data_IF_406964796077
#
_entry.id   IF_406964796077
#
_cell.length_a   1.000
_cell.length_b   1.000
_cell.length_c   1.000
_cell.angle_alpha   90.00
_cell.angle_beta   90.00
_cell.angle_gamma   90.00
#
_symmetry.space_group_name_H-M   'P 1'
#
loop_
_entity.id
_entity.type
_entity.pdbx_description
1 polymer ?
#
# COMPACT_ATOMS: atom_id res chain seq x y z
N UNK A 1 -6.52 -8.73 -5.08
CA UNK A 1 -5.16 -7.98 -5.37
C UNK A 1 -4.67 -6.88 -4.32
N UNK A 2 -3.58 -6.90 -3.72
CA UNK A 2 -2.93 -5.91 -2.91
C UNK A 2 -2.39 -4.54 -3.76
N UNK A 3 -3.28 -3.31 -3.38
CA UNK A 3 -2.53 -2.32 -3.32
C UNK A 3 -1.97 -1.40 -2.81
N UNK A 4 -0.67 -0.47 -3.02
CA UNK A 4 -0.33 0.40 -2.14
C UNK A 4 -0.35 1.61 -3.51
N UNK A 5 -1.14 2.59 -2.24
CA UNK A 5 -0.67 3.98 -2.76
C UNK A 5 0.65 4.78 -2.28
N UNK A 6 1.46 5.70 -2.83
CA UNK A 6 2.99 5.78 -2.23
C UNK A 6 3.08 7.11 -3.14
N UNK A 7 3.54 8.48 -2.10
CA UNK A 7 4.09 9.44 -2.88
C UNK A 7 5.64 9.42 -2.81
N UNK A 8 6.02 9.42 -4.19
CA UNK A 8 7.68 9.50 -4.51
C UNK A 8 8.48 9.87 -3.83
N UNK A 9 7.98 11.16 -3.03
CA UNK A 9 8.92 11.67 -1.74
C UNK A 9 8.48 11.96 -0.70
N UNK A 10 7.46 10.67 -0.40
CA UNK A 10 6.87 11.15 0.97
C UNK A 10 8.08 10.08 1.91
N UNK A 11 8.46 10.65 3.07
CA UNK A 11 9.33 9.43 4.05
C UNK A 11 9.19 8.13 4.20
N UNK A 12 7.65 7.99 4.56
CA UNK A 12 7.33 7.11 5.45
C UNK A 12 6.77 6.03 3.90
N UNK A 13 6.61 6.26 2.94
CA UNK A 13 6.42 5.48 1.68
C UNK A 13 7.90 4.78 1.20
N UNK A 14 8.89 5.46 1.46
CA UNK A 14 10.59 5.03 1.60
C UNK A 14 10.89 4.83 2.22
N UNK A 15 10.14 4.36 3.59
CA UNK A 15 10.58 3.32 4.44
C UNK A 15 9.97 1.79 4.48
N UNK A 16 9.05 2.07 3.60
CA UNK A 16 7.83 0.86 3.24
C UNK A 16 8.31 -0.10 1.83
N UNK A 17 8.86 0.56 1.00
CA UNK A 17 9.30 0.21 -0.27
C UNK A 17 10.31 -1.46 0.54
N UNK A 18 11.19 -1.72 0.78
CA UNK A 18 12.11 -2.41 1.44
C UNK A 18 11.34 -3.60 1.61
N UNK A 19 10.37 -3.32 2.67
CA UNK A 19 9.34 -4.22 3.04
C UNK A 19 8.53 -5.06 2.01
N UNK A 20 7.98 -3.70 1.24
CA UNK A 20 7.36 -4.67 0.14
C UNK A 20 7.82 -5.16 -0.90
N UNK A 21 9.11 -4.87 -1.00
CA UNK A 21 9.93 -5.95 -1.91
C UNK A 21 10.56 -6.94 -1.38
N UNK A 22 10.47 -7.35 -0.17
CA UNK A 22 10.58 -8.19 0.39
C UNK A 22 9.50 -9.25 0.58
N UNK A 23 8.44 -8.81 0.48
CA UNK A 23 7.00 -9.43 0.85
C UNK A 23 6.68 -10.21 -0.52
N UNK A 24 7.00 -9.30 -1.64
CA UNK A 24 6.77 -9.81 -3.18
C UNK A 24 7.74 -11.23 -3.20
N UNK A 25 9.09 -10.69 -2.76
CA UNK A 25 10.37 -12.17 -3.08
C UNK A 25 10.21 -13.51 -1.88
N UNK A 26 9.44 -13.31 -0.76
CA UNK A 26 9.06 -14.34 0.17
C UNK A 26 7.88 -14.84 -0.06
N UNK A 27 6.72 -14.29 -0.24
CA UNK A 27 5.21 -14.97 -0.06
C UNK A 27 4.85 -15.19 -1.40
N UNK A 28 5.88 -14.70 -2.54
CA UNK A 28 5.96 -14.57 -4.00
C UNK A 28 4.60 -14.05 -4.37
N UNK A 29 3.88 -13.01 -3.77
CA UNK A 29 2.74 -12.67 -3.78
C UNK A 29 2.96 -10.91 -4.76
N UNK A 30 2.30 -9.91 -5.44
CA UNK A 30 2.69 -8.78 -6.46
C UNK A 30 1.60 -8.02 -5.40
N UNK A 31 2.38 -6.55 -5.24
CA UNK A 31 1.71 -5.59 -4.70
C UNK A 31 1.54 -4.52 -5.70
N UNK A 32 0.88 -3.98 -6.24
CA UNK A 32 0.50 -2.91 -7.43
C UNK A 32 0.78 -1.74 -6.22
N UNK A 33 2.06 -0.97 -6.72
CA UNK A 33 2.85 0.34 -6.52
C UNK A 33 2.03 1.54 -7.22
N UNK A 34 1.08 2.50 -6.81
CA UNK A 34 0.30 3.30 -7.47
C UNK A 34 1.24 4.28 -6.65
N UNK A 35 1.79 5.58 -7.75
CA UNK A 35 2.51 6.54 -7.65
C UNK A 35 0.91 7.60 -7.47
N UNK A 36 1.14 8.54 -6.46
CA UNK A 36 -0.19 9.38 -6.67
C UNK A 36 0.10 11.05 -6.31
N UNK A 37 1.44 11.28 -6.56
CA UNK A 37 1.37 12.69 -6.32
C UNK A 37 1.96 13.47 -7.33
N UNK A 38 2.40 12.47 -8.16
CA UNK A 38 2.57 12.82 -9.62
C UNK A 38 1.82 12.43 -11.03
N UNK A 39 0.75 11.43 -10.46
CA UNK A 39 0.12 10.94 -11.27
C UNK A 39 -1.44 11.17 -10.96
N UNK A 40 -1.99 11.87 -11.51
CA UNK A 40 -3.37 12.39 -11.08
C UNK A 40 -4.39 11.29 -11.03
N UNK A 41 -4.29 10.04 -12.00
CA UNK A 41 -5.16 8.80 -11.96
C UNK A 41 -5.19 8.14 -11.51
N UNK A 42 -3.93 7.84 -10.65
CA UNK A 42 -3.82 7.24 -9.56
C UNK A 42 -4.26 7.69 -8.56
N UNK A 43 -3.72 8.92 -8.22
CA UNK A 43 -4.82 9.69 -7.17
C UNK A 43 -6.57 9.86 -6.96
N UNK A 44 -7.09 9.53 -8.19
CA UNK A 44 -8.24 9.71 -8.36
C UNK A 44 -8.86 7.91 -8.00
N UNK A 45 -8.01 7.12 -8.65
CA UNK A 45 -8.22 5.62 -8.43
C UNK A 45 -7.97 5.19 -6.43
N UNK A 46 -7.38 6.25 -5.71
CA UNK A 46 -7.01 5.99 -4.60
C UNK A 46 -8.61 6.28 -4.02
N UNK A 47 -9.21 7.48 -4.44
CA UNK A 47 -10.15 7.75 -3.90
C UNK A 47 -11.59 6.67 -3.85
N UNK A 48 -11.28 6.39 -5.22
CA UNK A 48 -12.43 4.83 -4.89
C UNK A 48 -11.88 3.64 -3.80
N UNK A 49 -10.85 3.83 -3.37
CA UNK A 49 -11.04 3.07 -2.02
C UNK A 49 -10.09 3.58 -0.95
N UNK A 50 -10.10 4.87 -0.65
CA UNK A 50 -9.84 5.39 0.52
C UNK A 50 -11.05 5.54 1.20
N UNK A 51 -12.00 6.06 0.56
CA UNK A 51 -13.16 6.45 1.60
C UNK A 51 -13.33 6.76 2.91
N UNK A 52 -12.65 7.80 3.24
CA UNK A 52 -12.35 8.24 4.66
C UNK A 52 -11.54 7.40 5.81
N UNK A 53 -10.53 6.25 4.95
CA UNK A 53 -10.32 5.09 5.99
C UNK A 53 -8.57 5.42 5.98
N UNK A 54 -7.91 6.26 5.94
CA UNK A 54 -6.88 6.78 5.72
C UNK A 54 -6.45 8.43 5.46
N UNK A 55 -6.83 8.59 3.96
CA UNK A 55 -6.96 10.13 3.88
C UNK A 55 -5.45 10.37 3.52
N UNK A 56 -4.18 10.00 3.34
CA UNK A 56 -3.09 9.92 2.91
C UNK A 56 -2.21 8.98 2.64
N UNK A 57 -0.82 9.27 2.60
CA UNK A 57 -0.02 7.83 2.27
C UNK A 57 1.18 7.30 3.03
N UNK A 58 1.66 6.15 2.91
CA UNK A 58 1.67 5.50 2.07
C UNK A 58 0.31 4.72 2.58
N UNK A 59 -0.67 4.28 1.93
CA UNK A 59 -1.95 3.51 2.12
C UNK A 59 -2.04 2.09 1.04
N UNK A 60 -2.41 1.38 1.95
CA UNK A 60 -2.16 -0.25 1.15
C UNK A 60 -3.96 -0.92 1.53
N UNK A 61 -4.26 -1.44 0.58
CA UNK A 61 -5.36 -2.16 0.52
C UNK A 61 -5.70 -3.41 0.06
N UNK A 62 -5.88 -4.72 0.79
CA UNK A 62 -6.25 -5.90 -0.11
C UNK A 62 -7.63 -5.79 -0.24
N UNK A 63 -7.74 -5.78 -1.53
CA UNK A 63 -9.51 -6.32 -2.65
C UNK A 63 -9.84 -7.57 -1.94
N UNK A 64 -9.42 -8.40 -1.82
CA UNK A 64 -10.09 -9.60 -1.12
C UNK A 64 -10.18 -9.46 -0.44
N UNK A 65 -9.58 -9.18 0.85
CA UNK A 65 -10.16 -8.97 2.35
C UNK A 65 -10.86 -7.81 2.95
N UNK A 66 -10.67 -6.39 1.96
CA UNK A 66 -10.81 -5.43 2.88
C UNK A 66 -10.21 -5.09 3.19
N UNK A 67 -9.33 -5.37 3.97
CA UNK A 67 -8.59 -4.90 5.03
C UNK A 67 -7.51 -3.71 4.49
N UNK A 68 -6.97 -2.64 5.16
CA UNK A 68 -6.26 -1.57 5.40
C UNK A 68 -5.18 -1.35 5.84
N UNK A 69 -3.98 -0.61 5.67
CA UNK A 69 -3.23 0.00 6.62
C UNK A 69 -2.73 1.72 6.38
N UNK A 70 -2.52 2.08 7.17
CA UNK A 70 -2.64 3.73 6.95
C UNK A 70 -1.31 4.14 7.88
N UNK A 71 -0.31 4.55 6.87
CA UNK A 71 0.84 4.91 7.17
C UNK A 71 2.21 4.22 7.28
N UNK A 72 3.45 4.27 7.77
CA UNK A 72 4.13 3.08 7.72
C UNK A 72 3.92 2.22 8.86
N UNK A 73 4.21 1.06 8.53
CA UNK A 73 4.35 -0.14 9.87
C UNK A 73 5.18 -1.54 9.24
N UNK A 74 5.33 -2.32 10.73
CA UNK A 74 6.61 -3.06 10.88
C UNK A 74 6.07 -4.05 9.19
N UNK A 75 7.12 -5.09 8.84
CA UNK A 75 7.09 -6.27 8.44
C UNK A 75 5.95 -7.24 8.83
N UNK A 76 5.92 -7.69 9.69
CA UNK A 76 4.91 -9.10 10.01
C UNK A 76 3.85 -8.40 9.79
N UNK A 77 3.04 -7.23 10.51
CA UNK A 77 2.26 -6.44 10.39
C UNK A 77 1.48 -5.95 8.25
N UNK A 78 2.84 -5.84 7.87
CA UNK A 78 2.50 -5.50 6.21
C UNK A 78 2.66 -6.93 5.86
N UNK A 79 2.96 -8.09 6.02
CA UNK A 79 3.10 -9.27 6.22
C UNK A 79 1.16 -9.97 6.12
N UNK A 80 0.43 -9.75 6.91
CA UNK A 80 -0.19 -10.18 8.00
C UNK A 80 -1.45 -9.98 6.78
N UNK A 81 -1.61 -8.41 6.36
CA UNK A 81 -2.49 -7.74 5.58
C UNK A 81 -2.30 -8.29 3.99
N UNK A 82 -1.02 -8.65 3.65
CA UNK A 82 -0.91 -8.87 2.71
C UNK A 82 -1.69 -10.50 2.59
N UNK A 83 -1.60 -11.53 3.37
CA UNK A 83 -1.80 -13.04 3.59
C UNK A 83 -3.53 -12.92 4.35
N UNK A 84 -3.78 -12.06 3.93
CA UNK A 84 -5.45 -11.81 4.48
C UNK A 84 -6.18 -12.23 6.15
N UNK A 85 -4.28 -12.36 6.80
CA UNK A 85 -4.79 -12.99 8.11
C UNK A 85 -4.70 -11.77 9.34
#
# INVERSE_FOLDING_TARGET
MLLEFYGTECPHCIHMKPLIERLKAEEHLDVQSLEMWHNPENAAKMKEYDKGLCGGVPFFFNTETGKHICGGTDYDTLKQWAIGK
#
